data_IF_491245814975
#
_entry.id   IF_491245814975
#
_cell.length_a   1.000
_cell.length_b   1.000
_cell.length_c   1.000
_cell.angle_alpha   90.00
_cell.angle_beta   90.00
_cell.angle_gamma   90.00
#
_symmetry.space_group_name_H-M   'P 1'
#
loop_
_entity.id
_entity.type
_entity.pdbx_description
1 polymer ?
#
# COMPACT_ATOMS: atom_id res chain seq x y z
N UNK A 1 -0.11 15.14 15.80
CA UNK A 1 -0.11 13.50 15.95
C UNK A 1 1.54 13.36 15.54
N UNK A 2 1.84 13.34 13.83
CA UNK A 2 2.92 13.07 13.14
C UNK A 2 4.08 13.29 13.70
N UNK A 3 3.44 15.37 13.82
CA UNK A 3 4.62 15.72 13.61
C UNK A 3 5.50 16.13 15.39
N UNK A 4 4.87 15.33 16.11
CA UNK A 4 5.03 15.30 17.78
C UNK A 4 6.08 14.14 18.03
N UNK A 5 6.01 12.88 16.93
CA UNK A 5 5.99 11.57 17.17
C UNK A 5 7.35 11.19 16.30
N UNK A 6 7.38 11.86 15.26
CA UNK A 6 8.39 11.56 13.95
C UNK A 6 8.04 10.57 13.40
N UNK A 7 9.14 10.22 12.67
CA UNK A 7 8.72 8.42 11.81
C UNK A 7 9.59 7.37 12.62
N UNK A 8 9.34 6.54 12.68
CA UNK A 8 9.70 4.92 13.08
C UNK A 8 10.12 4.50 12.59
N UNK A 9 11.59 3.67 12.36
CA UNK A 9 11.63 2.77 11.63
C UNK A 9 12.25 1.52 12.52
N UNK A 10 11.99 0.20 11.88
CA UNK A 10 12.11 -0.85 13.08
C UNK A 10 13.47 -1.74 12.13
N UNK A 11 14.17 -1.64 13.24
CA UNK A 11 15.39 -2.71 13.21
C UNK A 11 14.92 -4.20 12.44
N UNK A 12 16.25 -4.42 11.32
CA UNK A 12 16.13 -5.61 10.82
C UNK A 12 15.03 -4.87 9.36
N UNK A 13 14.52 -4.22 9.47
CA UNK A 13 13.17 -3.45 7.99
C UNK A 13 11.93 -4.42 8.94
N UNK A 14 10.93 -3.54 8.07
CA UNK A 14 9.21 -3.56 8.28
C UNK A 14 8.53 -4.68 8.41
N UNK A 15 9.64 -5.70 7.72
CA UNK A 15 9.12 -7.38 7.57
C UNK A 15 9.12 -7.59 9.08
N UNK A 16 9.94 -7.48 10.04
CA UNK A 16 9.92 -7.61 11.45
C UNK A 16 8.61 -7.82 12.07
N UNK A 17 7.55 -6.26 11.47
CA UNK A 17 6.42 -6.41 12.16
C UNK A 17 5.47 -7.23 11.99
N UNK A 18 5.72 -7.54 10.57
CA UNK A 18 4.52 -8.71 10.26
C UNK A 18 4.42 -9.83 10.58
N UNK A 19 6.06 -10.45 11.13
CA UNK A 19 6.77 -11.70 11.23
C UNK A 19 6.38 -11.53 12.95
N UNK A 20 6.85 -10.66 13.68
CA UNK A 20 6.05 -10.34 15.43
C UNK A 20 4.73 -10.45 15.14
N UNK A 21 3.62 -10.27 14.30
CA UNK A 21 2.53 -10.40 14.83
C UNK A 21 1.79 -11.71 14.14
N UNK A 22 2.53 -12.44 12.90
CA UNK A 22 2.06 -13.48 12.89
C UNK A 22 2.76 -14.75 13.98
N UNK A 23 3.97 -14.60 14.65
CA UNK A 23 4.52 -14.87 15.69
C UNK A 23 3.61 -15.46 16.99
N UNK A 24 2.83 -13.94 17.63
CA UNK A 24 2.11 -13.10 18.34
C UNK A 24 0.48 -14.17 18.05
N UNK A 25 -0.17 -14.14 17.14
CA UNK A 25 -0.93 -14.91 16.63
C UNK A 25 -0.65 -16.41 16.81
N UNK A 26 0.28 -17.08 16.38
CA UNK A 26 0.60 -18.79 16.19
C UNK A 26 0.45 -19.17 18.14
N UNK A 27 1.40 -17.73 18.71
CA UNK A 27 1.15 -17.83 20.12
C UNK A 27 0.05 -18.67 21.26
N UNK A 28 -1.25 -17.36 20.53
CA UNK A 28 -2.30 -17.50 20.81
C UNK A 28 -3.00 -18.41 20.02
N UNK A 29 -2.80 -19.57 19.38
CA UNK A 29 -3.40 -20.65 18.74
C UNK A 29 -4.13 -20.56 17.05
N UNK A 30 -3.72 -19.27 16.85
CA UNK A 30 -4.02 -18.48 15.11
C UNK A 30 -3.28 -19.70 14.43
N UNK A 31 -3.86 -20.32 13.45
CA UNK A 31 -3.27 -20.89 12.20
C UNK A 31 -3.06 -19.79 11.11
N UNK A 32 -2.17 -20.16 10.55
CA UNK A 32 -1.27 -19.04 8.88
C UNK A 32 -1.13 -20.63 7.98
N UNK A 33 -2.03 -20.16 6.93
CA UNK A 33 -1.80 -21.10 5.78
C UNK A 33 -1.15 -20.21 4.44
N UNK A 34 -0.18 -20.15 4.29
CA UNK A 34 0.21 -19.80 2.94
C UNK A 34 0.29 -20.37 1.86
N UNK A 35 0.28 -19.84 0.89
CA UNK A 35 0.12 -20.20 -0.60
C UNK A 35 -0.95 -20.68 -0.87
N UNK A 36 -2.23 -19.93 -0.14
CA UNK A 36 -3.60 -20.59 0.08
C UNK A 36 -4.34 -19.96 -0.64
N UNK A 37 -4.72 -19.71 -1.32
CA UNK A 37 -5.72 -18.88 -2.45
C UNK A 37 -7.18 -18.75 -2.37
N UNK A 38 -7.65 -17.95 -1.20
CA UNK A 38 -9.33 -18.13 -1.09
C UNK A 38 -9.65 -17.15 -2.63
N UNK A 39 -10.88 -18.18 -2.86
CA UNK A 39 -11.27 -17.82 -4.43
C UNK A 39 -13.04 -17.65 -4.18
N UNK A 40 -13.54 -17.84 -2.90
CA UNK A 40 -15.28 -17.48 -2.68
C UNK A 40 -15.46 -17.68 -1.27
N UNK A 41 -15.93 -16.79 -0.59
CA UNK A 41 -17.03 -16.44 0.44
C UNK A 41 -18.21 -17.22 -0.18
N UNK A 42 -18.48 -18.38 0.98
CA UNK A 42 -19.83 -19.14 0.97
C UNK A 42 -21.07 -18.60 1.40
N UNK A 43 -22.33 -18.84 0.65
CA UNK A 43 -23.52 -18.56 1.92
C UNK A 43 -24.34 -17.44 1.16
N UNK A 44 -25.02 -16.68 1.83
CA UNK A 44 -25.99 -16.09 1.19
C UNK A 44 -26.16 -14.41 1.74
N UNK A 45 -27.31 -13.34 1.21
CA UNK A 45 -27.25 -12.16 1.71
C UNK A 45 -27.36 -12.08 3.30
N UNK A 46 -27.87 -13.19 3.94
CA UNK A 46 -27.70 -12.82 5.28
C UNK A 46 -26.49 -13.12 6.15
N UNK A 47 -25.48 -13.99 5.60
CA UNK A 47 -24.78 -14.73 6.42
C UNK A 47 -23.90 -15.65 5.68
N UNK A 48 -22.48 -15.63 5.76
CA UNK A 48 -21.38 -16.49 5.21
C UNK A 48 -21.04 -17.79 5.95
N UNK A 49 -21.28 -18.82 5.40
CA UNK A 49 -20.57 -20.64 6.01
C UNK A 49 -19.52 -20.81 5.35
N UNK A 50 -18.60 -20.54 4.90
CA UNK A 50 -17.34 -20.88 5.13
C UNK A 50 -16.62 -20.03 3.29
N UNK A 51 -15.64 -20.41 3.65
CA UNK A 51 -14.61 -20.06 2.30
C UNK A 51 -14.31 -21.17 1.66
N UNK A 52 -14.50 -20.87 0.17
CA UNK A 52 -13.84 -22.02 -0.82
C UNK A 52 -12.40 -21.40 -1.35
N UNK A 53 -11.60 -22.35 -1.26
CA UNK A 53 -10.43 -21.67 -2.08
C UNK A 53 -9.43 -22.50 -2.88
N UNK A 54 -9.12 -21.75 -4.31
CA UNK A 54 -8.62 -21.82 -5.71
C UNK A 54 -7.99 -23.93 -6.00
N UNK A 55 -7.98 -24.46 -4.45
CA UNK A 55 -7.90 -25.81 -4.33
C UNK A 55 -9.46 -26.40 -4.84
N UNK A 56 -10.00 -26.11 -4.75
CA UNK A 56 -11.75 -26.40 -4.39
C UNK A 56 -12.05 -27.08 -2.93
N UNK A 57 -10.95 -26.46 -1.63
CA UNK A 57 -11.14 -26.88 -0.92
C UNK A 57 -12.69 -25.76 0.32
N UNK A 58 -13.34 -26.24 0.97
CA UNK A 58 -13.93 -25.66 1.65
C UNK A 58 -13.74 -25.53 3.51
N UNK A 59 -13.74 -24.47 3.51
CA UNK A 59 -13.14 -24.33 5.01
C UNK A 59 -14.48 -23.71 5.75
N UNK A 60 -15.43 -24.26 7.00
CA UNK A 60 -16.45 -23.64 7.38
C UNK A 60 -15.85 -22.50 8.10
N UNK A 61 -17.02 -21.45 7.69
CA UNK A 61 -16.99 -20.28 8.92
C UNK A 61 -17.36 -20.47 10.34
N UNK A 62 -16.96 -21.01 11.25
CA UNK A 62 -16.97 -20.86 12.59
C UNK A 62 -18.39 -19.33 12.88
N UNK A 63 -18.00 -18.81 13.15
CA UNK A 63 -18.53 -17.56 13.57
C UNK A 63 -18.81 -16.64 12.59
N UNK A 64 -17.62 -15.87 12.63
CA UNK A 64 -16.93 -15.02 11.36
C UNK A 64 -16.42 -14.99 10.82
N UNK A 65 -16.21 -14.24 9.73
CA UNK A 65 -14.66 -13.86 8.38
C UNK A 65 -14.59 -11.92 8.55
N UNK A 66 -13.24 -12.10 8.56
CA UNK A 66 -12.79 -11.12 9.09
C UNK A 66 -11.76 -10.51 7.71
N UNK A 67 -11.93 -9.61 6.44
CA UNK A 67 -11.08 -9.37 5.61
C UNK A 67 -10.35 -8.62 5.89
N UNK A 68 -8.94 -9.07 5.00
CA UNK A 68 -8.10 -7.73 4.99
C UNK A 68 -7.41 -7.42 3.36
N UNK A 69 -8.31 -8.07 2.80
CA UNK A 69 -8.39 -8.09 1.28
C UNK A 69 -8.94 -6.31 0.98
N UNK A 70 -8.02 -5.68 -0.68
CA UNK A 70 -9.08 -4.88 -0.82
C UNK A 70 -10.81 -5.04 -1.26
N UNK A 71 -11.27 -3.74 -1.13
CA UNK A 71 -12.63 -3.55 -0.60
C UNK A 71 -13.31 -4.15 -2.44
N UNK A 72 -12.66 -3.56 -3.06
CA UNK A 72 -12.90 -4.16 -4.41
C UNK A 72 -13.07 -5.66 -4.88
N UNK A 73 -11.95 -6.39 -4.29
CA UNK A 73 -11.71 -7.99 -4.68
C UNK A 73 -12.67 -8.55 -3.36
N UNK A 74 -13.00 -8.37 -2.05
CA UNK A 74 -13.80 -8.57 -1.29
C UNK A 74 -15.59 -8.57 -2.05
N UNK A 75 -15.66 -7.17 -2.41
CA UNK A 75 -16.80 -7.53 -2.89
C UNK A 75 -17.35 -7.83 -4.08
N UNK A 76 -16.76 -7.66 -5.10
CA UNK A 76 -16.82 -7.99 -6.51
C UNK A 76 -16.60 -9.46 -6.75
N UNK A 77 -15.72 -9.81 -6.59
CA UNK A 77 -14.84 -11.32 -6.42
C UNK A 77 -15.35 -12.19 -5.39
N UNK A 78 -14.79 -12.03 -3.79
CA UNK A 78 -15.25 -13.03 -3.31
C UNK A 78 -16.97 -12.73 -2.59
N UNK A 79 -17.40 -12.03 -2.45
CA UNK A 79 -18.70 -12.06 -2.29
C UNK A 79 -19.82 -12.09 -3.37
N UNK A 80 -19.19 -10.94 -4.52
CA UNK A 80 -20.42 -11.05 -5.44
C UNK A 80 -21.68 -10.63 -5.27
N UNK A 81 -22.94 -10.37 -5.89
CA UNK A 81 -24.13 -9.27 -6.25
C UNK A 81 -25.18 -10.48 -5.65
N UNK A 82 -24.78 -11.66 -5.40
CA UNK A 82 -25.78 -12.89 -5.11
C UNK A 82 -25.76 -12.55 -3.20
N UNK A 83 -24.75 -11.88 -2.54
CA UNK A 83 -24.34 -11.66 -1.37
C UNK A 83 -24.75 -10.38 -0.78
N UNK A 84 -24.32 -9.48 -1.23
CA UNK A 84 -24.42 -7.99 -1.50
C UNK A 84 -25.37 -7.40 -2.06
N UNK A 85 -25.98 -8.03 -3.36
CA UNK A 85 -26.95 -7.33 -4.30
C UNK A 85 -25.87 -6.15 -5.25
N UNK A 86 -26.50 -6.39 -6.04
CA UNK A 86 -26.25 -5.54 -7.69
C UNK A 86 -25.71 -4.07 -7.76
N UNK A 87 -26.26 -3.75 -6.71
CA UNK A 87 -25.97 -1.63 -6.89
C UNK A 87 -24.53 -1.95 -6.25
N UNK A 88 -24.22 -2.32 -4.69
CA UNK A 88 -23.28 -2.63 -4.21
C UNK A 88 -21.95 -2.57 -5.18
N UNK A 89 -22.22 -4.16 -5.58
CA UNK A 89 -21.48 -4.53 -7.09
C UNK A 89 -20.77 -3.61 -7.91
N UNK A 90 -22.09 -2.89 -8.43
CA UNK A 90 -21.71 -1.70 -9.56
C UNK A 90 -21.08 -0.56 -8.74
N UNK A 91 -21.49 0.01 -7.75
CA UNK A 91 -20.67 0.99 -6.86
C UNK A 91 -18.92 0.78 -6.88
N UNK A 92 -18.86 -0.51 -6.81
CA UNK A 92 -17.48 -0.68 -6.39
C UNK A 92 -16.57 -0.89 -7.52
N UNK A 93 -17.39 -1.65 -8.34
CA UNK A 93 -16.76 -1.20 -10.12
C UNK A 93 -16.59 -0.01 -10.64
N UNK A 94 -17.18 1.16 -10.11
CA UNK A 94 -16.88 2.43 -9.96
C UNK A 94 -15.57 2.86 -9.42
N UNK A 95 -15.46 2.17 -8.04
CA UNK A 95 -14.55 2.89 -7.17
C UNK A 95 -13.17 3.29 -7.63
N UNK A 96 -12.92 4.50 -7.46
CA UNK A 96 -11.69 5.14 -8.05
C UNK A 96 -10.56 4.62 -7.03
N UNK A 97 -9.41 3.98 -7.60
CA UNK A 97 -8.22 3.59 -6.47
C UNK A 97 -7.38 4.44 -6.42
N UNK A 98 -7.33 5.45 -6.95
CA UNK A 98 -6.29 6.84 -6.66
C UNK A 98 -5.29 6.55 -7.51
N UNK A 99 -3.99 7.12 -7.24
CA UNK A 99 -2.73 7.34 -8.09
C UNK A 99 -1.76 5.99 -7.56
N UNK A 100 -1.20 5.96 -8.91
CA UNK A 100 -0.50 4.67 -9.06
C UNK A 100 1.24 5.01 -8.40
N UNK A 101 1.76 3.88 -7.71
CA UNK A 101 3.34 3.81 -7.35
C UNK A 101 3.73 3.19 -8.54
N UNK A 102 5.63 4.62 -8.35
CA UNK A 102 6.71 3.29 -9.05
C UNK A 102 7.52 3.58 -7.76
N UNK A 103 8.51 2.58 -8.05
CA UNK A 103 9.58 1.84 -6.81
C UNK A 103 11.07 1.42 -7.45
N UNK A 104 11.64 2.02 -7.10
CA UNK A 104 13.19 1.58 -7.38
C UNK A 104 13.56 1.03 -6.14
N UNK A 105 14.87 0.61 -5.90
CA UNK A 105 15.16 0.03 -5.06
C UNK A 105 16.92 0.05 -5.66
N UNK A 106 18.01 0.77 -5.50
CA UNK A 106 19.17 1.03 -5.31
C UNK A 106 20.61 0.29 -4.58
N UNK A 107 21.10 -0.84 -4.99
CA UNK A 107 22.21 -0.96 -4.23
C UNK A 107 23.68 0.10 -4.76
N UNK A 108 24.12 0.40 -3.97
CA UNK A 108 25.31 1.48 -3.95
C UNK A 108 26.64 1.00 -2.93
N UNK A 109 27.52 1.36 -4.25
CA UNK A 109 28.88 1.24 -3.53
C UNK A 109 29.19 2.04 -2.71
N UNK A 110 29.05 2.90 -2.36
CA UNK A 110 28.93 3.91 -0.55
C UNK A 110 27.83 4.75 -0.78
N UNK A 111 27.38 5.40 1.05
CA UNK A 111 26.55 6.12 0.92
C UNK A 111 26.58 7.43 0.14
N UNK A 112 25.33 7.76 -0.65
CA UNK A 112 25.13 8.79 -1.50
C UNK A 112 25.58 10.19 -0.58
N UNK A 113 25.95 11.28 -1.16
CA UNK A 113 25.79 12.92 -0.67
C UNK A 113 24.07 13.80 -1.57
N UNK A 114 23.28 14.55 -0.82
CA UNK A 114 22.29 14.99 -0.82
C UNK A 114 22.95 16.30 -1.54
N UNK A 115 22.20 17.15 -2.37
CA UNK A 115 22.60 18.74 -2.84
C UNK A 115 22.11 19.80 -1.57
N UNK A 116 21.08 19.10 -0.61
CA UNK A 116 20.55 19.99 0.48
C UNK A 116 21.52 19.90 1.63
N UNK A 117 22.39 19.12 1.63
CA UNK A 117 23.95 18.98 2.95
C UNK A 117 23.49 18.44 3.38
N UNK A 118 24.51 17.83 4.58
CA UNK A 118 24.71 16.13 5.35
C UNK A 118 23.30 16.23 6.33
N UNK A 119 22.72 17.26 6.37
CA UNK A 119 21.24 16.85 7.68
C UNK A 119 20.13 15.77 6.46
N UNK A 120 20.23 16.29 5.14
CA UNK A 120 19.34 15.20 4.58
C UNK A 120 20.09 14.05 4.22
N UNK A 121 20.88 13.47 4.50
CA UNK A 121 21.98 12.39 4.50
C UNK A 121 21.61 11.64 5.98
N UNK A 122 21.53 12.08 6.92
CA UNK A 122 20.61 11.78 8.03
C UNK A 122 19.90 11.32 8.05
N UNK A 123 19.07 11.49 7.41
CA UNK A 123 17.54 11.32 7.45
C UNK A 123 16.61 10.36 7.30
N UNK A 124 16.00 9.10 7.55
CA UNK A 124 15.65 8.10 6.75
C UNK A 124 14.85 8.67 5.64
N UNK A 125 14.18 9.25 5.06
CA UNK A 125 13.35 9.75 4.48
C UNK A 125 13.67 11.42 4.28
N UNK A 126 14.03 11.67 2.64
CA UNK A 126 14.08 12.52 1.84
C UNK A 126 13.02 13.06 0.66
N UNK A 127 12.21 14.17 0.99
CA UNK A 127 11.45 14.37 0.12
C UNK A 127 11.69 14.92 -1.12
N UNK A 128 12.07 14.64 -2.37
CA UNK A 128 13.34 15.11 -3.38
C UNK A 128 11.71 16.06 -4.33
N UNK A 129 11.50 17.17 -3.99
CA UNK A 129 10.68 17.77 -4.54
C UNK A 129 10.84 19.27 -4.88
N UNK A 130 10.23 19.81 -5.54
CA UNK A 130 10.28 21.63 -5.35
C UNK A 130 9.06 21.93 -4.15
N UNK A 131 9.71 22.56 -2.91
CA UNK A 131 8.94 23.11 -2.13
C UNK A 131 7.55 24.39 -2.55
N UNK A 132 6.83 23.55 -3.87
CA UNK A 132 5.88 24.35 -4.84
C UNK A 132 4.76 24.23 -4.98
N UNK A 133 3.48 24.58 -4.43
CA UNK A 133 2.21 23.91 -4.86
C UNK A 133 1.77 24.17 -6.32
N UNK A 134 2.65 25.09 -7.32
CA UNK A 134 2.46 24.41 -8.61
C UNK A 134 3.17 23.51 -9.13
N UNK A 135 4.17 22.97 -8.31
CA UNK A 135 4.78 21.75 -8.84
C UNK A 135 4.28 20.27 -8.38
N UNK A 136 3.09 20.97 -7.43
CA UNK A 136 2.65 19.61 -6.94
C UNK A 136 1.46 19.20 -7.72
N UNK A 137 0.82 20.87 -8.54
CA UNK A 137 -0.86 20.56 -8.62
C UNK A 137 -0.50 20.15 -10.33
N UNK A 138 0.84 20.37 -10.90
CA UNK A 138 1.27 19.51 -12.41
C UNK A 138 1.34 18.29 -12.40
N UNK A 139 2.20 18.09 -11.17
CA UNK A 139 1.79 16.10 -11.22
C UNK A 139 0.87 15.83 -11.42
N UNK A 140 -0.05 16.23 -10.23
CA UNK A 140 -1.59 15.37 -10.31
C UNK A 140 -2.11 15.75 -11.80
N UNK A 141 -1.91 16.86 -12.57
CA UNK A 141 -2.66 16.98 -13.62
C UNK A 141 -2.04 16.01 -14.81
N UNK A 142 -0.55 15.81 -14.68
CA UNK A 142 -0.06 15.05 -15.92
C UNK A 142 -0.35 13.60 -15.58
N UNK A 143 -0.27 12.93 -14.26
CA UNK A 143 -0.64 11.53 -13.78
C UNK A 143 -2.18 11.39 -14.27
N UNK A 144 -3.06 12.81 -13.80
CA UNK A 144 -4.49 12.06 -14.14
C UNK A 144 -5.22 11.99 -15.22
N UNK A 145 -4.36 13.32 -16.06
CA UNK A 145 -4.22 12.65 -17.72
C UNK A 145 -3.29 11.42 -18.36
N UNK A 146 -3.10 10.78 -17.43
CA UNK A 146 -2.41 9.91 -17.50
C UNK A 146 -0.60 9.77 -18.38
N UNK A 147 -0.40 10.98 -18.10
CA UNK A 147 1.04 11.36 -18.41
C UNK A 147 2.20 10.87 -17.51
N UNK A 148 3.13 10.22 -17.87
CA UNK A 148 4.18 10.05 -16.99
C UNK A 148 4.66 11.54 -16.47
N UNK A 149 4.90 11.60 -15.13
CA UNK A 149 5.33 12.83 -14.87
C UNK A 149 6.84 13.08 -15.34
N UNK A 150 7.05 14.79 -15.77
CA UNK A 150 8.48 14.65 -15.82
C UNK A 150 9.07 15.35 -14.27
N UNK A 151 8.69 15.42 -13.48
CA UNK A 151 8.72 15.81 -12.15
C UNK A 151 8.09 15.71 -11.13
N UNK A 152 8.02 13.83 -10.72
CA UNK A 152 7.17 13.62 -9.83
C UNK A 152 7.66 13.79 -8.69
N UNK A 153 6.77 13.78 -7.16
CA UNK A 153 7.03 13.90 -6.36
C UNK A 153 7.90 12.17 -5.82
N UNK A 154 8.90 11.92 -5.24
CA UNK A 154 9.97 11.60 -5.33
C UNK A 154 10.23 11.68 -3.76
N UNK A 155 9.64 10.15 -2.63
CA UNK A 155 10.72 10.02 -1.59
C UNK A 155 11.57 9.30 -1.59
N UNK A 156 12.69 9.63 -1.17
CA UNK A 156 14.50 9.08 -1.31
C UNK A 156 14.14 8.19 0.54
N UNK A 157 14.06 6.58 0.44
CA UNK A 157 14.33 6.05 1.97
C UNK A 157 15.54 5.43 1.72
N UNK A 158 16.27 6.04 3.26
CA UNK A 158 17.35 5.50 3.33
C UNK A 158 17.56 4.65 4.69
N UNK A 159 16.95 4.10 4.39
CA UNK A 159 16.96 2.25 5.94
C UNK A 159 18.07 2.01 6.03
N UNK A 160 19.09 2.13 4.91
CA UNK A 160 20.43 1.50 5.50
C UNK A 160 21.42 2.77 6.54
N UNK A 161 21.14 3.87 6.23
CA UNK A 161 21.97 4.77 7.35
C UNK A 161 21.10 4.73 8.74
N UNK A 162 20.23 4.24 8.87
CA UNK A 162 19.58 4.25 10.31
C UNK A 162 19.71 3.14 10.98
N UNK A 163 19.82 2.13 10.24
CA UNK A 163 20.10 0.39 10.71
C UNK A 163 21.27 -0.12 9.23
N UNK A 164 22.58 -0.27 9.67
CA UNK A 164 23.44 -0.74 9.55
C UNK A 164 23.28 -2.11 8.76
N UNK A 165 22.64 -2.93 9.59
CA UNK A 165 22.24 -4.45 9.33
C UNK A 165 21.85 -4.53 8.15
N UNK A 166 20.56 -3.49 7.06
CA UNK A 166 20.35 -3.06 6.37
C UNK A 166 21.24 -3.18 4.66
N UNK A 167 22.54 -2.71 5.05
CA UNK A 167 23.46 -2.46 3.90
C UNK A 167 24.70 -3.31 4.40
N UNK A 168 25.29 -4.15 3.66
CA UNK A 168 26.90 -4.39 3.71
C UNK A 168 28.15 -3.31 4.26
N UNK A 169 28.90 -3.82 5.05
CA UNK A 169 29.72 -2.86 5.64
C UNK A 169 30.25 -1.56 4.45
N UNK A 170 30.42 -0.75 4.90
CA UNK A 170 30.76 0.67 3.84
C UNK A 170 29.59 0.75 2.78
N UNK A 171 29.06 0.00 2.35
CA UNK A 171 27.75 0.07 1.29
C UNK A 171 26.29 0.55 2.16
N UNK A 172 25.69 1.27 0.81
CA UNK A 172 24.08 1.24 0.37
C UNK A 172 23.07 0.96 -0.04
N UNK A 173 21.84 0.80 0.54
CA UNK A 173 21.01 0.37 -0.19
C UNK A 173 19.58 1.48 0.45
N UNK A 174 19.13 2.02 -1.71
CA UNK A 174 18.21 2.97 -0.65
C UNK A 174 17.06 2.72 -1.71
N UNK A 175 15.97 3.22 -1.76
CA UNK A 175 14.38 3.34 -2.12
C UNK A 175 14.26 3.92 -2.83
N UNK A 176 14.13 4.21 -3.97
CA UNK A 176 13.28 5.65 -4.52
C UNK A 176 11.66 5.39 -4.60
N UNK A 177 10.49 6.10 -3.96
CA UNK A 177 8.99 5.94 -3.77
C UNK A 177 8.91 7.31 -4.74
N UNK A 178 7.99 6.83 -6.02
CA UNK A 178 7.78 7.72 -6.65
C UNK A 178 6.22 7.48 -6.64
N UNK A 179 6.01 9.01 -6.45
CA UNK A 179 4.35 8.78 -5.99
C UNK A 179 3.78 9.63 -7.18
N UNK A 180 2.82 9.24 -7.43
CA UNK A 180 1.46 9.94 -8.53
C UNK A 180 1.81 9.29 -10.04
N UNK A 181 1.83 8.01 -10.51
CA UNK A 181 1.98 7.78 -11.86
C UNK A 181 0.94 7.19 -12.16
N UNK A 182 0.78 7.50 -13.45
CA UNK A 182 -0.41 6.31 -13.93
C UNK A 182 -0.37 5.12 -14.23
N UNK A 183 -1.82 4.87 -13.76
CA UNK A 183 -1.61 3.55 -14.33
C UNK A 183 -1.47 3.08 -15.63
N UNK A 184 -2.46 3.30 -16.36
CA UNK A 184 -2.64 3.63 -17.86
C UNK A 184 -1.73 4.90 -18.80
N UNK A 185 -1.12 4.07 -19.19
CA UNK A 185 -0.01 5.59 -19.93
C UNK A 185 -0.80 6.13 -21.41
N UNK A 186 -0.83 6.99 -21.18
CA UNK A 186 -1.47 7.56 -22.77
C UNK A 186 -1.12 8.88 -22.88
N UNK A 187 0.42 9.71 -22.33
CA UNK A 187 0.89 10.24 -22.61
C UNK A 187 2.33 10.49 -21.63
N UNK A 188 3.48 11.21 -22.53
CA UNK A 188 4.54 11.67 -21.66
C UNK A 188 4.90 12.63 -21.92
N UNK A 189 5.04 13.30 -20.31
CA UNK A 189 5.39 14.82 -19.81
C UNK A 189 6.99 14.76 -20.22
N UNK A 190 7.89 13.88 -19.99
CA UNK A 190 8.99 13.78 -19.88
C UNK A 190 9.76 14.12 -20.86
N UNK A 191 8.83 13.85 -22.52
CA UNK A 191 9.36 14.21 -23.93
C UNK A 191 10.33 12.71 -23.96
N UNK A 192 10.92 11.74 -23.21
CA UNK A 192 11.85 10.90 -23.33
C UNK A 192 11.48 9.15 -23.20
N UNK A 193 10.21 8.86 -22.83
CA UNK A 193 9.95 7.85 -23.02
C UNK A 193 8.20 7.90 -23.93
N UNK A 194 8.68 7.06 -25.29
CA UNK A 194 7.41 6.67 -25.99
C UNK A 194 6.60 5.36 -25.42
N UNK A 195 7.14 5.05 -24.94
CA UNK A 195 6.59 3.52 -24.67
C UNK A 195 5.22 4.33 -23.89
N UNK A 196 3.89 3.06 -24.20
CA UNK A 196 2.68 3.25 -23.90
C UNK A 196 1.84 2.06 -22.50
N UNK A 197 3.12 1.47 -22.39
CA UNK A 197 3.11 0.21 -21.71
C UNK A 197 3.48 0.17 -20.25
N UNK A 198 3.66 -0.01 -19.23
CA UNK A 198 4.55 -0.50 -18.31
C UNK A 198 5.71 -1.57 -18.60
N UNK A 199 5.63 -2.54 -18.89
CA UNK A 199 5.88 -3.57 -19.50
C UNK A 199 7.86 -2.95 -20.09
N UNK A 200 7.29 -1.76 -21.14
CA UNK A 200 7.76 -1.21 -22.23
C UNK A 200 8.92 -0.09 -21.21
N UNK A 201 7.94 0.83 -20.43
CA UNK A 201 8.09 1.99 -19.86
C UNK A 201 8.71 1.83 -18.54
N UNK A 202 9.41 0.87 -18.22
CA UNK A 202 9.73 0.58 -16.66
C UNK A 202 11.22 1.18 -16.87
N UNK A 203 12.03 0.36 -17.36
CA UNK A 203 13.22 0.80 -17.59
C UNK A 203 13.18 2.42 -18.27
N UNK A 204 12.99 2.76 -19.23
CA UNK A 204 13.56 4.28 -19.49
C UNK A 204 12.79 5.13 -18.58
N UNK A 205 11.82 4.98 -17.92
CA UNK A 205 11.78 5.72 -16.79
C UNK A 205 12.44 5.56 -15.86
N UNK A 206 12.99 4.53 -15.36
CA UNK A 206 13.36 4.49 -14.23
C UNK A 206 14.79 5.08 -14.61
N UNK A 207 15.81 5.25 -16.12
CA UNK A 207 16.76 5.84 -16.41
C UNK A 207 16.26 6.68 -16.19
N UNK A 208 14.92 7.77 -16.99
CA UNK A 208 15.34 8.95 -16.50
C UNK A 208 14.53 9.48 -15.33
N UNK A 209 14.50 9.14 -14.42
CA UNK A 209 14.27 9.34 -12.59
C UNK A 209 15.47 9.38 -12.34
N UNK A 210 17.07 8.38 -12.38
CA UNK A 210 17.72 8.43 -12.20
C UNK A 210 18.24 9.68 -12.16
N UNK A 211 18.55 10.22 -13.80
CA UNK A 211 19.25 11.15 -14.45
C UNK A 211 19.00 12.38 -13.37
N UNK A 212 17.40 12.55 -13.50
CA UNK A 212 16.76 13.86 -12.79
C UNK A 212 17.07 13.63 -11.41
N UNK A 213 17.21 12.65 -10.68
CA UNK A 213 17.69 12.48 -9.23
C UNK A 213 19.32 13.23 -9.22
N UNK A 214 20.15 12.27 -10.02
CA UNK A 214 21.41 12.60 -9.39
C UNK A 214 21.45 14.12 -10.34
N UNK A 215 21.12 14.83 -11.16
CA UNK A 215 20.94 16.14 -11.46
C UNK A 215 20.40 16.93 -10.87
N UNK A 216 19.56 16.85 -10.22
CA UNK A 216 19.13 17.63 -9.49
C UNK A 216 19.38 17.74 -7.98
N UNK A 217 19.27 16.43 -7.15
CA UNK A 217 18.93 16.03 -6.09
C UNK A 217 20.43 15.53 -5.08
N UNK A 218 20.72 14.27 -6.07
CA UNK A 218 22.05 13.64 -5.57
C UNK A 218 23.17 13.22 -6.71
N UNK A 219 24.11 14.17 -6.23
CA UNK A 219 24.77 14.38 -7.73
C UNK A 219 25.89 13.19 -8.13
N UNK A 220 25.99 11.97 -6.89
CA UNK A 220 26.76 10.98 -7.26
C UNK A 220 26.20 10.16 -6.59
N UNK A 221 24.61 9.98 -7.38
CA UNK A 221 23.64 8.84 -7.28
C UNK A 221 24.19 7.53 -7.94
N UNK A 222 24.43 8.32 -9.63
CA UNK A 222 24.10 7.25 -10.39
C UNK A 222 25.24 6.74 -10.98
N UNK A 223 26.47 7.63 -10.48
CA UNK A 223 27.88 6.60 -10.39
C UNK A 223 28.33 5.60 -9.34
N UNK A 224 27.92 6.12 -8.64
CA UNK A 224 27.56 4.59 -7.26
C UNK A 224 26.58 3.40 -7.30
N UNK A 225 25.70 3.18 -8.04
CA UNK A 225 25.17 2.25 -8.64
C UNK A 225 25.76 1.05 -9.08
N UNK A 226 25.16 0.44 -7.88
CA UNK A 226 25.73 -0.82 -8.63
C UNK A 226 24.83 -1.88 -8.98
N UNK A 227 23.57 -1.75 -8.69
CA UNK A 227 22.42 -2.71 -8.88
C UNK A 227 20.94 -1.50 -8.93
N UNK A 228 20.11 -1.50 -9.87
CA UNK A 228 18.82 -1.17 -9.72
C UNK A 228 17.72 -1.93 -9.82
N UNK A 229 16.91 -2.42 -8.99
CA UNK A 229 15.71 -2.99 -9.31
C UNK A 229 13.97 -2.03 -9.36
N UNK A 230 13.79 -1.35 -10.84
CA UNK A 230 12.40 -0.82 -10.74
C UNK A 230 11.28 -1.81 -10.87
N UNK A 231 10.15 -1.33 -9.84
CA UNK A 231 8.70 -2.05 -10.03
C UNK A 231 7.70 -0.73 -10.46
N UNK A 232 7.27 -1.06 -11.49
CA UNK A 232 6.36 -0.71 -12.52
C UNK A 232 5.06 -0.62 -11.59
N UNK A 233 3.70 0.48 -11.41
CA UNK A 233 2.48 0.08 -11.34
C UNK A 233 1.75 -1.15 -11.57
N UNK A 234 2.33 -2.01 -12.79
CA UNK A 234 1.67 -3.30 -13.05
C UNK A 234 2.22 -4.55 -12.48
N UNK A 235 3.75 -3.91 -12.67
CA UNK A 235 4.50 -5.15 -11.53
C UNK A 235 4.21 -5.43 -9.90
N UNK A 236 3.53 -4.40 -9.43
CA UNK A 236 3.06 -3.81 -7.91
C UNK A 236 1.88 -5.25 -8.53
N UNK A 237 0.67 -4.89 -9.11
CA UNK A 237 -0.59 -5.41 -9.12
C UNK A 237 -0.33 -7.13 -9.33
N UNK A 238 0.80 -7.05 -10.29
CA UNK A 238 1.21 -9.10 -10.36
C UNK A 238 1.43 -9.88 -9.47
N UNK A 239 2.33 -8.90 -8.17
CA UNK A 239 2.97 -9.33 -6.93
C UNK A 239 1.58 -9.37 -6.13
N UNK A 240 1.25 -8.56 -5.83
CA UNK A 240 0.09 -8.15 -4.68
C UNK A 240 -1.41 -8.28 -5.14
N UNK A 241 -1.90 -9.20 -5.05
CA UNK A 241 -3.47 -9.05 -5.21
C UNK A 241 -4.40 -7.22 -5.03
N UNK A 242 -4.06 -7.34 -3.46
CA UNK A 242 -4.85 -6.12 -2.97
C UNK A 242 -3.60 -4.65 -3.53
N UNK A 243 -2.82 -4.23 -4.48
CA UNK A 243 -2.12 -3.27 -4.47
C UNK A 243 -3.18 -3.23 -5.64
N UNK A 244 -4.00 -2.74 -6.10
CA UNK A 244 -5.24 -2.66 -7.58
C UNK A 244 -4.35 -1.62 -7.95
N UNK A 245 -4.23 -1.44 -9.54
CA UNK A 245 -3.53 -0.57 -10.45
C UNK A 245 -2.19 0.04 -9.93
N UNK A 246 -1.45 -0.41 -8.66
CA UNK A 246 -0.37 -0.34 -8.53
C UNK A 246 -0.39 0.19 -7.24
N UNK A 247 -2.10 0.94 -6.27
CA UNK A 247 -2.35 1.55 -5.81
C UNK A 247 -1.26 1.11 -4.20
N UNK A 248 -1.17 2.16 -2.98
CA UNK A 248 -0.66 1.72 -1.89
C UNK A 248 -2.06 1.58 -1.21
N UNK A 249 -3.01 2.53 -1.32
CA UNK A 249 -3.89 2.66 -0.37
C UNK A 249 -5.04 2.17 -0.56
N UNK A 250 -5.42 1.02 -1.41
CA UNK A 250 -6.59 0.12 -1.63
C UNK A 250 -7.72 1.07 -1.56
N UNK A 251 -7.44 2.15 -2.99
CA UNK A 251 -8.82 3.47 -2.65
C UNK A 251 -8.52 4.69 -2.71
N UNK A 252 -8.41 5.67 -3.53
CA UNK A 252 -8.44 6.98 -3.31
C UNK A 252 -8.95 7.84 -2.01
N UNK A 253 -7.90 9.18 -1.84
CA UNK A 253 -8.82 9.94 -0.56
C UNK A 253 -9.16 11.32 -1.15
N UNK A 254 -10.75 10.71 -2.19
CA UNK A 254 -11.34 11.61 -2.11
C UNK A 254 -12.15 11.94 -1.59
N UNK A 255 -13.09 13.85 -1.27
CA UNK A 255 -13.99 13.45 -0.44
C UNK A 255 -15.30 12.53 -0.05
N UNK A 256 -15.41 12.24 -1.51
CA UNK A 256 -16.66 11.31 -1.61
C UNK A 256 -15.98 10.11 -1.44
N UNK A 257 -14.89 9.23 -0.89
CA UNK A 257 -14.89 7.95 -0.22
C UNK A 257 -13.66 8.14 0.52
N UNK A 258 -13.82 9.00 1.53
CA UNK A 258 -12.99 8.75 2.80
C UNK A 258 -13.68 8.70 3.93
N UNK A 259 -13.25 9.00 5.48
CA UNK A 259 -13.88 8.80 6.27
C UNK A 259 -14.90 7.42 6.74
N UNK A 260 -16.28 7.90 6.78
CA UNK A 260 -17.06 6.85 7.10
C UNK A 260 -17.30 6.36 5.85
N UNK A 261 -17.62 7.48 4.84
CA UNK A 261 -17.45 7.05 3.62
C UNK A 261 -16.88 5.93 2.53
N UNK A 262 -15.44 5.54 3.38
CA UNK A 262 -14.52 4.47 2.65
C UNK A 262 -14.91 2.89 3.33
N UNK A 263 -14.88 2.26 2.05
CA UNK A 263 -14.49 2.48 0.91
C UNK A 263 -15.96 2.99 0.28
N UNK A 264 -16.96 2.66 0.79
CA UNK A 264 -18.46 3.32 0.43
C UNK A 264 -19.02 3.26 1.03
N UNK A 265 -20.00 3.98 1.73
CA UNK A 265 -20.83 4.07 2.89
C UNK A 265 -21.93 2.96 3.19
N UNK A 266 -22.03 1.74 2.13
CA UNK A 266 -22.49 0.59 3.05
C UNK A 266 -21.41 -0.37 3.52
N UNK A 267 -19.76 0.00 3.34
CA UNK A 267 -19.18 -0.60 4.23
C UNK A 267 -17.97 0.14 4.81
N UNK A 268 -18.82 1.36 5.30
CA UNK A 268 -18.23 2.70 5.88
C UNK A 268 -17.88 1.98 7.48
N UNK A 269 -18.35 1.16 7.98
CA UNK A 269 -18.14 0.75 9.63
C UNK A 269 -17.92 -0.64 9.75
N UNK A 270 -16.75 -1.10 8.93
CA UNK A 270 -16.09 -2.03 8.73
C UNK A 270 -17.09 -3.24 8.63
N UNK A 271 -18.52 -3.32 8.09
CA UNK A 271 -18.89 -4.11 8.26
C UNK A 271 -19.32 -4.48 6.51
N UNK A 272 -19.37 -5.82 6.24
CA UNK A 272 -21.16 -5.75 4.75
C UNK A 272 -22.05 -5.84 5.25
N UNK A 273 -22.87 -6.12 3.95
CA UNK A 273 -24.40 -6.42 4.35
C UNK A 273 -24.51 -7.88 4.79
N UNK A 274 -23.35 -8.58 4.34
CA UNK A 274 -23.41 -10.02 5.25
C UNK A 274 -22.85 -9.61 6.55
N UNK A 275 -23.82 -10.76 7.34
CA UNK A 275 -23.63 -10.25 8.87
C UNK A 275 -22.86 -10.59 9.49
N UNK A 276 -21.74 -11.81 9.41
CA UNK A 276 -20.92 -12.06 9.41
C UNK A 276 -19.51 -11.76 8.91
N UNK A 277 -19.31 -10.99 8.00
CA UNK A 277 -18.57 -10.16 7.10
C UNK A 277 -17.84 -9.15 7.51
N UNK A 278 -16.84 -9.00 7.71
CA UNK A 278 -15.94 -7.86 8.06
C UNK A 278 -14.87 -7.05 7.05
N UNK A 279 -14.33 -6.04 7.01
CA UNK A 279 -13.49 -5.49 6.41
C UNK A 279 -12.63 -4.98 7.30
N UNK A 280 -11.44 -5.35 7.18
CA UNK A 280 -10.08 -4.37 8.07
C UNK A 280 -8.95 -4.23 7.47
N UNK A 281 -9.51 -3.86 6.37
CA UNK A 281 -7.84 -3.48 5.30
C UNK A 281 -7.99 -1.94 5.11
N UNK A 282 -6.77 -1.60 4.23
CA UNK A 282 -6.20 0.13 4.33
C UNK A 282 -7.38 0.37 3.49
N UNK A 283 -8.59 -0.53 2.66
CA UNK A 283 -9.61 0.09 2.00
C UNK A 283 -10.72 0.93 3.08
N UNK A 284 -10.52 0.79 4.27
CA UNK A 284 -11.34 1.29 5.59
C UNK A 284 -10.30 2.35 6.04
N UNK A 285 -11.16 3.15 6.61
CA UNK A 285 -10.76 4.27 7.65
C UNK A 285 -9.86 3.56 8.51
N UNK A 286 -8.95 4.51 9.34
CA UNK A 286 -8.28 5.39 8.57
C UNK A 286 -7.62 6.03 7.38
N UNK A 287 -7.38 4.45 6.77
CA UNK A 287 -6.44 3.87 5.56
C UNK A 287 -4.71 3.18 5.86
N UNK A 288 -4.28 3.82 4.64
CA UNK A 288 -2.95 3.14 5.03
C UNK A 288 -2.00 3.74 5.76
N UNK A 289 -0.63 3.34 5.45
CA UNK A 289 0.53 3.55 6.81
C UNK A 289 0.52 3.02 7.90
N UNK A 290 0.54 1.48 7.83
CA UNK A 290 0.78 0.99 8.77
C UNK A 290 0.77 1.05 10.29
N UNK A 291 -0.33 2.27 10.43
CA UNK A 291 -1.04 2.38 11.78
C UNK A 291 -1.60 1.26 12.45
N UNK A 292 -1.97 -0.02 11.99
CA UNK A 292 -3.15 -1.34 12.33
C UNK A 292 -4.53 -0.48 13.03
N UNK A 293 -4.66 0.74 12.42
CA UNK A 293 -5.85 1.40 12.84
C UNK A 293 -7.07 0.45 12.51
N UNK A 294 -7.25 0.45 10.91
CA UNK A 294 -8.18 -0.13 10.01
C UNK A 294 -8.45 -1.79 10.93
N UNK A 295 -7.19 -2.23 11.25
CA UNK A 295 -7.56 -3.19 11.73
C UNK A 295 -8.43 -3.31 13.10
N UNK A 296 -8.02 -2.41 14.47
CA UNK A 296 -8.14 -2.03 15.66
C UNK A 296 -9.88 -2.00 15.73
N UNK A 297 -10.09 -0.89 14.53
CA UNK A 297 -11.48 -0.33 14.35
C UNK A 297 -12.34 -1.64 14.32
N UNK A 298 -12.08 -2.01 13.47
CA UNK A 298 -12.94 -3.62 12.47
C UNK A 298 -13.36 -4.24 14.41
N UNK A 299 -11.89 -4.42 14.62
CA UNK A 299 -12.41 -5.44 15.95
C UNK A 299 -13.16 -4.75 16.82
N UNK A 300 -12.99 -3.66 17.11
CA UNK A 300 -13.82 -2.77 18.07
C UNK A 300 -15.42 -3.05 17.74
N UNK A 301 -15.92 -3.00 16.18
CA UNK A 301 -16.79 -3.03 15.90
C UNK A 301 -17.63 -4.63 15.75
N UNK A 302 -16.15 -5.66 15.85
CA UNK A 302 -16.61 -7.29 15.66
C UNK A 302 -17.13 -7.42 17.76
N UNK A 303 -15.85 -6.92 18.18
CA UNK A 303 -16.76 -7.11 19.92
C UNK A 303 -17.86 -6.15 20.49
N UNK A 304 -18.52 -5.30 19.68
CA UNK A 304 -19.67 -4.73 20.07
C UNK A 304 -20.84 -5.91 19.60
N UNK A 305 -20.34 -5.71 18.38
CA UNK A 305 -21.33 -7.35 17.69
C UNK A 305 -21.44 -8.42 18.88
N UNK A 306 -20.76 -8.94 19.09
CA UNK A 306 -20.77 -10.38 19.81
C UNK A 306 -20.67 -9.82 21.31
N UNK A 307 -20.81 -8.98 21.74
CA UNK A 307 -21.18 -8.04 23.08
C UNK A 307 -20.14 -8.64 24.23
N UNK A 308 -18.89 -8.22 23.35
CA UNK A 308 -17.41 -8.44 24.25
C UNK A 308 -16.83 -7.41 24.68
N UNK A 309 -16.45 -8.04 25.61
CA UNK A 309 -15.62 -6.10 26.29
C UNK A 309 -14.21 -6.04 25.70
N UNK A 310 -14.12 -4.87 24.69
CA UNK A 310 -12.82 -4.60 23.86
C UNK A 310 -11.68 -4.28 24.70
N UNK A 311 -12.08 -3.65 25.77
CA UNK A 311 -11.23 -2.78 26.61
C UNK A 311 -10.30 -3.95 27.58
N UNK A 312 -10.90 -5.37 27.43
CA UNK A 312 -10.30 -6.36 28.30
C UNK A 312 -8.82 -6.81 27.14
N UNK A 313 -8.80 -6.92 25.94
CA UNK A 313 -8.10 -6.70 25.33
C UNK A 313 -7.15 -6.03 25.00
N UNK A 314 -7.46 -4.47 24.97
CA UNK A 314 -6.48 -3.61 24.69
C UNK A 314 -5.99 -2.64 26.16
N UNK A 315 -5.89 -3.83 27.06
CA UNK A 315 -5.04 -3.51 27.65
C UNK A 315 -3.55 -3.70 28.30
N UNK A 316 -3.29 -5.11 27.10
CA UNK A 316 -2.42 -5.53 26.96
C UNK A 316 -0.77 -4.63 26.45
N UNK A 317 -0.88 -3.56 26.06
CA UNK A 317 0.30 -2.17 25.99
C UNK A 317 0.46 -1.78 27.58
N UNK A 318 0.68 -1.83 28.54
CA UNK A 318 0.94 -0.96 29.17
C UNK A 318 1.75 -1.29 30.58
N UNK A 319 3.09 -1.93 29.96
CA UNK A 319 4.02 -2.81 30.90
C UNK A 319 5.24 -2.78 30.28
#
# INVERSE_FOLDING_TARGET
>A
MLQNAGNNLVKGGMNRVTLALAEDLQAHGGEIRTSVLVQKILGDAKRATAVRLASGEEIPAGQLIVSNVDPGHLVIDLLGAGMVGRAIVDKMQRYEWGDSVFVMFVALESPINYKAGPAARQSAHVHLSEPSLDFFARIYLQCRGGALPAAPMIVSWNDSAIDPSRAPAGRALMKFVVLSVPYFITGDATGRVSARTWDHAREPYADYLIDLITASYIPDLKAKILKRVAHSPVDISRRIISAVRGTLGQGAFLPYQNASLRPIPELGQYKTPVSNVYLCSSGSHPGPGVSMAPGRNAAQVIFSDLRLDFSSVARISSA
#
